data_IF_043869898421
#
_entry.id   IF_043869898421
#
_cell.length_a   1.000
_cell.length_b   1.000
_cell.length_c   1.000
_cell.angle_alpha   90.00
_cell.angle_beta   90.00
_cell.angle_gamma   90.00
#
_symmetry.space_group_name_H-M   'P 1'
#
loop_
_entity.id
_entity.type
_entity.pdbx_description
1 polymer ?
#
# COMPACT_ATOMS: atom_id res chain seq x y z
N UNK A 1 10.14 -28.63 10.99
CA UNK A 1 8.95 -28.51 10.18
C UNK A 1 7.91 -28.40 11.36
N UNK A 2 6.96 -27.38 11.22
CA UNK A 2 5.99 -27.04 12.40
C UNK A 2 5.26 -28.17 12.36
N UNK A 3 4.59 -29.07 13.49
CA UNK A 3 3.30 -30.11 13.40
C UNK A 3 2.21 -29.63 13.01
N UNK A 4 1.36 -30.81 11.63
CA UNK A 4 0.41 -30.16 11.08
C UNK A 4 -0.98 -30.07 12.28
N UNK A 5 -1.67 -29.49 12.46
CA UNK A 5 -2.58 -29.20 13.70
C UNK A 5 -4.02 -28.89 12.52
N UNK A 6 -4.99 -29.93 12.76
CA UNK A 6 -6.23 -30.03 12.39
C UNK A 6 -6.72 -29.34 12.80
N UNK A 7 -6.70 -28.39 14.09
CA UNK A 7 -7.86 -27.34 14.76
C UNK A 7 -7.34 -25.93 14.20
N UNK A 8 -5.69 -25.88 13.76
CA UNK A 8 -5.53 -24.75 13.08
C UNK A 8 -6.29 -24.54 11.83
N UNK A 9 -6.34 -25.64 11.15
CA UNK A 9 -7.12 -25.59 9.30
C UNK A 9 -8.62 -25.24 9.56
N UNK A 10 -9.19 -26.22 10.33
CA UNK A 10 -10.04 -25.63 10.68
C UNK A 10 -10.72 -24.27 10.88
N UNK A 11 -9.99 -23.61 11.68
CA UNK A 11 -9.95 -21.98 11.99
C UNK A 11 -10.06 -21.13 11.00
N UNK A 12 -9.18 -21.62 9.92
CA UNK A 12 -8.43 -20.87 9.00
C UNK A 12 -9.40 -21.09 7.27
N UNK A 13 -9.64 -22.00 7.53
CA UNK A 13 -10.32 -22.26 6.49
C UNK A 13 -11.70 -22.12 5.63
N UNK A 14 -12.47 -21.23 6.74
CA UNK A 14 -13.56 -19.78 6.03
C UNK A 14 -12.78 -18.73 5.43
N UNK A 15 -11.58 -18.50 6.16
CA UNK A 15 -11.08 -17.04 5.50
C UNK A 15 -10.53 -17.68 4.33
N UNK A 16 -9.63 -18.79 4.08
CA UNK A 16 -8.77 -19.74 2.79
C UNK A 16 -9.92 -19.55 1.60
N UNK A 17 -10.89 -19.88 1.94
CA UNK A 17 -12.19 -19.97 1.15
C UNK A 17 -12.57 -17.95 0.68
N UNK A 18 -12.87 -17.24 1.79
CA UNK A 18 -13.32 -16.45 1.43
C UNK A 18 -12.14 -15.71 0.34
N UNK A 19 -10.89 -15.85 0.77
CA UNK A 19 -9.88 -15.18 0.01
C UNK A 19 -9.53 -15.91 -1.12
N UNK A 20 -10.20 -17.14 -1.49
CA UNK A 20 -10.22 -18.01 -2.82
C UNK A 20 -11.35 -17.25 -3.42
N UNK A 21 -12.73 -17.01 -3.31
CA UNK A 21 -13.34 -16.34 -3.80
C UNK A 21 -13.59 -14.77 -4.27
N UNK A 22 -12.66 -14.15 -3.13
CA UNK A 22 -12.28 -12.41 -3.58
C UNK A 22 -10.89 -12.61 -4.56
N UNK A 23 -10.30 -13.41 -4.81
CA UNK A 23 -9.76 -13.39 -6.12
C UNK A 23 -10.15 -13.79 -7.31
N UNK A 24 -11.13 -14.81 -7.18
CA UNK A 24 -11.45 -15.28 -8.25
C UNK A 24 -12.91 -13.73 -8.68
N UNK A 25 -13.31 -13.25 -7.44
CA UNK A 25 -14.17 -12.18 -8.12
C UNK A 25 -13.30 -10.91 -8.56
N UNK A 26 -12.03 -10.65 -8.08
CA UNK A 26 -10.86 -9.63 -8.41
C UNK A 26 -10.45 -10.03 -9.99
N UNK A 27 -10.56 -11.08 -10.19
CA UNK A 27 -10.09 -10.97 -11.52
C UNK A 27 -11.13 -11.21 -12.64
N UNK A 28 -12.26 -11.73 -12.22
CA UNK A 28 -13.58 -11.52 -13.30
C UNK A 28 -13.44 -9.81 -13.60
N UNK A 29 -13.42 -9.33 -12.38
CA UNK A 29 -13.87 -7.81 -12.37
C UNK A 29 -12.61 -6.77 -13.45
N UNK A 30 -11.63 -6.82 -13.37
CA UNK A 30 -10.40 -6.65 -14.04
C UNK A 30 -10.66 -7.17 -15.62
N UNK A 31 -11.08 -8.70 -15.75
CA UNK A 31 -11.18 -9.23 -17.11
C UNK A 31 -12.29 -8.14 -17.65
N UNK A 32 -13.28 -8.18 -17.02
CA UNK A 32 -14.37 -7.47 -17.44
C UNK A 32 -14.34 -6.01 -17.87
N UNK A 33 -13.24 -5.28 -17.11
CA UNK A 33 -12.76 -4.02 -17.42
C UNK A 33 -11.71 -3.85 -18.36
N UNK A 34 -11.40 -4.75 -19.48
CA UNK A 34 -10.34 -5.00 -20.07
C UNK A 34 -8.63 -5.20 -19.85
N UNK A 35 -8.65 -5.60 -18.27
CA UNK A 35 -7.00 -5.39 -17.86
C UNK A 35 -6.51 -7.06 -18.43
N UNK A 36 -5.25 -7.47 -18.72
CA UNK A 36 -5.27 -8.64 -18.93
C UNK A 36 -3.98 -9.01 -17.74
N UNK A 37 -3.93 -10.19 -17.40
CA UNK A 37 -3.18 -10.81 -16.05
C UNK A 37 -2.13 -10.81 -16.57
N UNK A 38 -1.07 -10.62 -15.67
CA UNK A 38 0.85 -10.48 -16.32
C UNK A 38 1.56 -11.53 -15.19
N UNK A 39 2.13 -12.24 -15.58
CA UNK A 39 3.27 -12.57 -14.42
C UNK A 39 4.61 -11.96 -15.13
N UNK A 40 5.81 -11.76 -13.68
CA UNK A 40 6.42 -10.51 -14.02
C UNK A 40 7.96 -11.35 -13.07
N UNK A 41 9.11 -11.69 -13.31
CA UNK A 41 10.11 -12.16 -12.50
C UNK A 41 10.18 -11.49 -11.01
N UNK A 42 10.35 -12.51 -10.42
CA UNK A 42 10.38 -12.12 -8.89
C UNK A 42 11.66 -12.01 -8.62
N UNK A 43 13.00 -12.62 -9.25
CA UNK A 43 14.24 -12.40 -9.10
C UNK A 43 14.86 -11.44 -9.94
N UNK A 44 15.37 -10.60 -9.02
CA UNK A 44 16.02 -8.86 -9.64
C UNK A 44 17.14 -8.65 -9.55
N UNK A 45 17.69 -7.73 -9.94
CA UNK A 45 18.94 -7.35 -9.97
C UNK A 45 19.33 -6.22 -9.22
N UNK A 46 18.04 -5.91 -8.53
CA UNK A 46 18.25 -5.00 -7.41
C UNK A 46 17.56 -5.16 -6.30
N UNK A 47 17.18 -4.81 -5.40
CA UNK A 47 16.25 -4.99 -3.92
C UNK A 47 15.06 -4.12 -4.02
N UNK A 48 14.57 -3.20 -5.06
CA UNK A 48 14.07 -2.10 -5.08
C UNK A 48 14.32 -0.93 -4.93
N UNK A 49 13.69 0.40 -4.81
CA UNK A 49 13.58 1.82 -5.06
C UNK A 49 13.48 2.45 -3.36
N UNK A 50 12.29 1.33 -2.82
CA UNK A 50 11.81 2.18 -1.83
C UNK A 50 12.82 1.99 -0.53
N UNK A 51 13.45 2.96 -0.28
CA UNK A 51 14.73 3.73 1.38
C UNK A 51 14.16 2.95 2.28
N UNK A 52 13.12 2.44 2.53
CA UNK A 52 12.29 1.46 3.87
C UNK A 52 12.17 0.48 3.93
N UNK A 53 12.40 -0.38 2.57
CA UNK A 53 12.19 -1.76 2.31
C UNK A 53 13.27 -2.04 2.46
N UNK A 54 14.05 -3.32 2.72
CA UNK A 54 15.23 -4.27 3.22
C UNK A 54 14.32 -5.71 1.99
N UNK A 55 15.31 -5.78 1.12
CA UNK A 55 15.07 -7.08 0.29
C UNK A 55 15.78 -7.82 0.49
N UNK A 56 15.08 -9.19 0.51
CA UNK A 56 15.88 -10.54 0.78
C UNK A 56 16.88 -10.76 -0.36
N UNK A 57 18.03 -11.00 -0.40
CA UNK A 57 19.07 -11.35 -1.04
C UNK A 57 19.11 -13.11 -1.52
N UNK A 58 19.80 -13.46 -3.02
CA UNK A 58 19.95 -14.56 -2.99
C UNK A 58 20.97 -14.84 -4.01
N UNK A 59 21.69 -15.83 -4.00
CA UNK A 59 22.86 -16.00 -5.01
C UNK A 59 22.38 -17.17 -6.28
N UNK A 60 22.35 -16.43 -7.22
CA UNK A 60 22.00 -17.28 -8.55
C UNK A 60 23.51 -17.82 -9.11
N UNK A 61 23.66 -18.89 -8.97
CA UNK A 61 24.94 -20.03 -9.72
C UNK A 61 24.81 -19.93 -11.44
N UNK A 62 25.15 -19.18 -12.32
CA UNK A 62 25.01 -19.54 -13.13
C UNK A 62 26.19 -20.61 -14.25
N UNK A 63 25.81 -21.14 -15.14
CA UNK A 63 26.81 -22.99 -15.81
C UNK A 63 28.06 -22.18 -15.58
N UNK A 64 28.61 -21.06 -15.62
CA UNK A 64 30.01 -21.04 -15.92
C UNK A 64 30.30 -20.69 -14.48
N UNK A 65 29.99 -20.96 -13.49
CA UNK A 65 30.34 -21.17 -12.17
C UNK A 65 30.03 -19.30 -11.15
N UNK A 66 30.02 -18.56 -12.11
CA UNK A 66 29.70 -17.06 -11.55
C UNK A 66 28.48 -17.45 -10.83
N UNK A 67 28.58 -16.40 -9.51
CA UNK A 67 27.77 -16.30 -8.90
C UNK A 67 26.86 -15.11 -9.13
N UNK A 68 25.89 -14.51 -9.15
CA UNK A 68 25.30 -12.96 -9.06
C UNK A 68 24.46 -13.03 -8.01
N UNK A 69 24.51 -11.80 -7.38
CA UNK A 69 23.13 -11.80 -6.53
C UNK A 69 22.45 -11.47 -7.45
N UNK A 70 21.33 -12.08 -6.47
CA UNK A 70 19.98 -11.77 -6.84
C UNK A 70 18.78 -10.75 -5.50
N UNK A 71 18.27 -10.54 -6.05
CA UNK A 71 16.67 -9.91 -4.87
C UNK A 71 15.89 -10.49 -5.23
N UNK A 72 14.73 -10.88 -3.97
CA UNK A 72 13.34 -11.28 -4.43
C UNK A 72 13.06 -9.86 -4.05
N UNK A 73 11.62 -9.53 -5.35
CA UNK A 73 11.42 -8.04 -5.09
C UNK A 73 10.08 -7.93 -3.99
N UNK A 74 10.76 -6.77 -3.94
CA UNK A 74 9.50 -5.60 -2.71
C UNK A 74 8.04 -5.31 -3.37
N UNK A 75 8.05 -5.30 -4.75
CA UNK A 75 6.64 -4.79 -5.73
C UNK A 75 6.94 -5.63 -7.14
N UNK A 76 5.99 -5.90 -8.13
CA UNK A 76 6.07 -5.81 -9.29
C UNK A 76 6.28 -4.42 -10.17
N UNK A 77 6.21 -3.60 -9.46
CA UNK A 77 6.09 -2.22 -9.70
C UNK A 77 7.15 -1.77 -11.38
N UNK A 78 8.32 -2.12 -10.87
CA UNK A 78 9.13 -1.70 -12.04
C UNK A 78 9.01 -2.77 -12.98
N UNK A 79 8.76 -4.03 -13.29
CA UNK A 79 8.17 -4.61 -14.50
C UNK A 79 7.44 -4.65 -14.98
N UNK A 80 6.20 -4.53 -14.38
CA UNK A 80 5.08 -3.86 -14.64
C UNK A 80 4.89 -2.56 -15.19
N UNK A 81 5.84 -1.57 -15.32
CA UNK A 81 5.87 -0.28 -15.45
C UNK A 81 6.40 -0.73 -16.82
N UNK A 82 7.34 -1.23 -17.23
CA UNK A 82 8.04 -1.68 -18.31
C UNK A 82 7.18 -2.34 -19.61
N UNK A 83 6.43 -3.13 -19.44
CA UNK A 83 5.28 -3.22 -20.04
C UNK A 83 4.07 -2.26 -20.12
N UNK A 84 3.65 -1.67 -19.28
CA UNK A 84 3.02 -0.42 -19.31
C UNK A 84 3.73 0.60 -20.72
N UNK A 85 4.78 0.98 -20.45
CA UNK A 85 6.15 1.35 -21.15
C UNK A 85 6.23 0.57 -22.28
N UNK A 86 5.97 -0.28 -22.54
CA UNK A 86 5.76 -1.15 -23.83
C UNK A 86 4.41 -1.18 -24.81
N UNK A 87 3.59 -0.12 -23.90
CA UNK A 87 2.41 0.10 -25.11
C UNK A 87 1.37 -1.05 -24.56
N UNK A 88 1.14 -1.82 -23.05
CA UNK A 88 0.04 -2.67 -22.41
C UNK A 88 -0.55 -1.32 -21.58
N UNK A 89 -2.14 -1.58 -22.52
CA UNK A 89 -2.85 0.13 -21.24
C UNK A 89 -3.21 -0.39 -20.34
N UNK A 90 -3.45 -1.94 -20.09
CA UNK A 90 -4.15 -1.76 -19.15
C UNK A 90 -3.83 -3.82 -18.09
N UNK A 91 -3.52 -3.64 -17.24
CA UNK A 91 -2.70 -4.93 -16.63
C UNK A 91 -2.36 -4.97 -14.91
N UNK A 92 -2.66 -6.44 -15.02
CA UNK A 92 -2.45 -6.29 -12.82
C UNK A 92 -1.83 -7.88 -13.19
N UNK A 93 -1.65 -8.25 -11.61
CA UNK A 93 -0.85 -9.03 -11.04
C UNK A 93 -1.13 -9.10 -9.77
N UNK A 94 -1.26 -10.49 -9.64
CA UNK A 94 -1.62 -11.11 -8.05
C UNK A 94 0.05 -11.96 -7.89
N UNK A 95 0.84 -10.63 -7.77
CA UNK A 95 1.90 -11.00 -7.03
C UNK A 95 2.71 -11.70 -5.93
N UNK A 96 3.37 -12.54 -5.37
CA UNK A 96 4.10 -12.64 -4.17
C UNK A 96 5.14 -12.22 -4.42
N UNK A 97 5.22 -11.55 -3.07
CA UNK A 97 6.53 -10.26 -2.69
C UNK A 97 6.83 -10.30 -1.53
N UNK A 98 8.29 -9.92 -0.98
CA UNK A 98 9.19 -10.23 -0.12
C UNK A 98 9.55 -9.07 0.25
N UNK A 99 9.48 -8.83 1.59
CA UNK A 99 9.85 -7.79 2.22
C UNK A 99 10.71 -8.19 3.65
N UNK A 100 12.11 -8.31 3.79
CA UNK A 100 13.21 -8.27 4.98
C UNK A 100 13.25 -7.42 6.13
N UNK A 101 12.71 -7.98 7.09
CA UNK A 101 12.53 -7.25 8.13
C UNK A 101 11.23 -7.19 8.94
N UNK A 102 9.95 -7.65 7.95
CA UNK A 102 8.38 -6.84 8.56
C UNK A 102 8.04 -9.04 9.70
N UNK A 103 7.62 -8.27 10.50
CA UNK A 103 6.95 -9.40 11.49
C UNK A 103 6.29 -8.59 12.43
N UNK A 104 5.24 -8.66 12.29
CA UNK A 104 3.93 -8.32 13.84
C UNK A 104 2.61 -8.69 12.85
N UNK A 105 1.85 -8.56 13.59
CA UNK A 105 0.25 -8.99 13.43
C UNK A 105 -0.38 -8.66 11.68
N UNK A 106 -0.01 -7.79 11.11
CA UNK A 106 -0.03 -6.72 10.48
C UNK A 106 0.56 -7.12 8.98
N UNK A 107 2.14 -7.43 9.35
CA UNK A 107 3.23 -7.47 8.57
C UNK A 107 3.75 -9.04 7.83
N UNK A 108 3.74 -9.83 7.32
CA UNK A 108 4.16 -10.79 7.40
C UNK A 108 5.40 -10.84 6.06
N UNK A 109 6.82 -11.23 6.17
CA UNK A 109 8.38 -11.05 5.37
C UNK A 109 7.70 -11.47 3.84
N UNK A 110 6.37 -12.79 3.53
CA UNK A 110 5.99 -12.90 2.36
C UNK A 110 4.51 -12.76 2.44
N UNK A 111 4.51 -11.71 1.28
CA UNK A 111 2.45 -11.64 1.05
C UNK A 111 2.12 -11.82 0.02
N UNK A 112 0.69 -11.66 -0.59
CA UNK A 112 0.35 -11.55 -2.18
C UNK A 112 0.08 -9.92 -2.00
N UNK A 113 0.17 -9.46 -3.03
CA UNK A 113 0.23 -8.11 -3.51
C UNK A 113 -0.68 -8.56 -4.77
N UNK A 114 -2.08 -7.52 -4.90
CA UNK A 114 -2.30 -7.39 -5.92
C UNK A 114 -2.00 -6.08 -6.83
N UNK A 115 -1.30 -5.55 -7.91
CA UNK A 115 -0.87 -4.29 -8.35
C UNK A 115 -1.39 -4.47 -9.67
N UNK A 116 -1.70 -3.51 -9.98
CA UNK A 116 -2.47 -3.15 -11.38
C UNK A 116 -2.39 -1.58 -12.41
N UNK A 117 -2.32 -1.26 -13.53
CA UNK A 117 -2.16 -0.39 -13.92
C UNK A 117 -2.97 0.05 -15.22
N UNK A 118 -3.55 1.15 -15.52
CA UNK A 118 -4.43 1.57 -16.54
C UNK A 118 -3.47 3.03 -17.64
N UNK A 119 -3.26 3.07 -18.59
CA UNK A 119 -2.47 4.27 -19.01
C UNK A 119 -3.54 5.39 -19.40
N UNK A 120 -3.37 6.80 -19.56
CA UNK A 120 -4.37 7.40 -20.20
C UNK A 120 -5.19 7.77 -18.81
N UNK A 121 -5.01 7.17 -16.91
CA UNK A 121 -6.12 7.66 -16.50
C UNK A 121 -5.66 8.10 -15.05
N UNK A 122 -6.23 9.44 -14.29
CA UNK A 122 -5.27 9.84 -13.63
C UNK A 122 -5.93 9.03 -12.15
N UNK A 123 -5.24 9.45 -11.04
CA UNK A 123 -5.02 8.51 -9.39
C UNK A 123 -6.90 8.75 -9.35
N UNK A 124 -7.46 9.45 -9.40
CA UNK A 124 -8.74 9.78 -9.43
C UNK A 124 -9.69 8.33 -9.95
N UNK A 125 -9.76 7.53 -10.88
CA UNK A 125 -9.75 6.64 -11.78
C UNK A 125 -9.43 5.50 -11.28
N UNK A 126 -8.25 5.41 -10.15
CA UNK A 126 -7.70 4.35 -9.45
C UNK A 126 -8.28 4.19 -8.23
N UNK A 127 -9.04 5.49 -7.45
CA UNK A 127 -10.04 5.64 -6.11
C UNK A 127 -10.73 4.95 -6.87
N UNK A 128 -11.52 4.68 -7.81
CA UNK A 128 -12.71 3.99 -8.34
C UNK A 128 -12.62 2.99 -8.18
N UNK A 129 -11.50 2.14 -8.96
CA UNK A 129 -11.03 1.12 -8.98
C UNK A 129 -11.03 0.53 -7.41
N UNK A 130 -10.33 1.28 -6.52
CA UNK A 130 -10.29 0.86 -4.92
C UNK A 130 -11.58 0.24 -4.59
N UNK A 131 -12.44 1.20 -4.65
CA UNK A 131 -14.40 1.19 -4.41
C UNK A 131 -15.18 0.21 -4.73
N UNK A 132 -14.78 -0.39 -6.05
CA UNK A 132 -15.07 -1.21 -6.75
C UNK A 132 -14.66 -2.85 -6.19
N UNK A 133 -13.54 -2.80 -5.93
CA UNK A 133 -12.21 -3.67 -5.92
C UNK A 133 -12.90 -4.18 -3.93
N UNK A 134 -13.41 -3.03 -3.13
CA UNK A 134 -13.73 -3.64 -1.71
C UNK A 134 -14.96 -4.03 -1.96
N UNK A 135 -16.02 -3.90 -2.70
CA UNK A 135 -17.46 -3.66 -2.93
C UNK A 135 -17.39 -5.74 -3.23
N UNK A 136 -16.37 -6.00 -3.61
CA UNK A 136 -15.91 -7.42 -4.59
C UNK A 136 -16.14 -8.50 -3.28
N UNK A 137 -15.74 -8.07 -2.03
CA UNK A 137 -15.61 -8.73 -0.87
C UNK A 137 -16.85 -9.39 -0.31
N UNK A 138 -18.11 -9.04 -0.86
CA UNK A 138 -19.19 -9.71 -0.11
C UNK A 138 -19.76 -9.18 1.22
N UNK A 139 -18.67 -8.52 2.49
CA UNK A 139 -18.86 -8.44 3.32
C UNK A 139 -20.12 -7.47 4.09
N UNK A 140 -21.09 -7.26 4.50
CA UNK A 140 -21.38 -6.16 5.37
C UNK A 140 -21.03 -5.05 6.28
N UNK A 141 -19.67 -5.74 6.18
CA UNK A 141 -18.31 -4.90 7.40
C UNK A 141 -17.00 -5.79 7.67
N UNK A 142 -16.29 -4.85 7.31
CA UNK A 142 -14.82 -5.31 7.60
C UNK A 142 -14.59 -5.07 8.80
N UNK A 143 -14.21 -5.95 9.60
CA UNK A 143 -14.05 -5.80 11.06
C UNK A 143 -12.22 -6.13 11.86
N UNK A 144 -11.46 -4.78 12.73
CA UNK A 144 -10.56 -4.80 12.68
C UNK A 144 -10.36 -4.12 14.14
N UNK A 145 -9.87 -5.34 15.24
CA UNK A 145 -9.97 -5.56 16.51
C UNK A 145 -11.47 -4.31 16.59
N UNK A 146 -11.79 -3.58 17.76
CA UNK A 146 -12.84 -2.56 17.90
C UNK A 146 -13.32 -1.83 17.02
N UNK A 147 -12.90 -1.72 15.87
CA UNK A 147 -13.15 -0.75 14.37
C UNK A 147 -14.01 -1.54 13.23
N UNK A 148 -14.62 -1.21 12.78
CA UNK A 148 -15.51 -1.58 11.75
C UNK A 148 -16.08 -0.53 10.51
N UNK A 149 -16.02 -0.75 9.68
CA UNK A 149 -16.10 -0.55 7.84
C UNK A 149 -17.23 -1.24 7.45
N UNK A 150 -18.27 -0.80 6.49
CA UNK A 150 -18.76 -1.01 5.48
C UNK A 150 -18.34 -0.82 4.31
N UNK A 151 -17.27 -2.03 3.74
CA UNK A 151 -16.97 -1.98 2.64
C UNK A 151 -17.58 -1.75 1.20
N UNK A 152 -19.12 -1.34 1.00
CA UNK A 152 -19.64 -0.93 -0.05
C UNK A 152 -19.88 0.69 0.42
N UNK A 153 -19.63 1.31 1.32
CA UNK A 153 -20.03 2.78 1.64
C UNK A 153 -19.07 3.33 0.47
N UNK A 154 -19.42 4.54 -0.09
CA UNK A 154 -18.52 5.27 -1.00
C UNK A 154 -17.17 6.08 -0.01
N UNK A 155 -16.49 5.79 -0.37
CA UNK A 155 -15.03 5.72 0.57
C UNK A 155 -14.89 7.43 0.54
N UNK A 156 -15.14 7.75 1.62
CA UNK A 156 -14.32 9.67 2.30
C UNK A 156 -12.99 10.06 1.59
N UNK A 157 -12.63 11.23 1.26
CA UNK A 157 -12.03 11.47 0.68
C UNK A 157 -10.97 12.53 2.28
N UNK A 158 -10.26 12.63 2.30
CA UNK A 158 -9.81 13.41 3.55
C UNK A 158 -8.10 13.73 3.22
N UNK A 159 -7.21 14.45 2.38
CA UNK A 159 -6.29 15.21 2.19
C UNK A 159 -4.87 14.74 3.66
N UNK A 160 -3.67 14.69 3.69
CA UNK A 160 -3.04 14.52 4.82
C UNK A 160 -3.09 15.94 5.18
N UNK A 161 -3.25 16.81 4.35
CA UNK A 161 -2.88 18.21 5.44
C UNK A 161 -4.41 18.30 6.37
N UNK A 162 -5.53 18.03 5.78
CA UNK A 162 -7.09 18.01 6.53
C UNK A 162 -6.57 16.79 7.38
N UNK A 163 -6.27 15.84 7.27
CA UNK A 163 -6.08 14.58 8.33
C UNK A 163 -5.20 15.08 9.61
N UNK A 164 -3.86 15.96 9.14
CA UNK A 164 -2.91 16.77 10.26
C UNK A 164 -3.67 17.82 11.64
N UNK A 165 -4.55 18.64 10.23
CA UNK A 165 -5.17 19.43 11.14
C UNK A 165 -6.20 19.04 12.02
N UNK A 166 -6.78 17.81 11.80
CA UNK A 166 -8.07 17.47 12.55
C UNK A 166 -7.46 16.60 13.46
N UNK A 167 -6.49 15.67 13.23
CA UNK A 167 -6.02 14.36 14.93
C UNK A 167 -4.54 15.25 15.03
N UNK A 168 -3.67 16.13 14.62
CA UNK A 168 -2.69 16.42 15.33
C UNK A 168 -2.67 17.59 15.68
N UNK A 169 -3.75 18.54 14.84
CA UNK A 169 -3.99 20.39 15.14
C UNK A 169 -2.68 20.86 14.56
N UNK A 170 -1.88 20.33 13.42
CA UNK A 170 -1.03 20.96 13.13
C UNK A 170 -1.38 21.35 11.20
N UNK A 171 -1.22 22.48 11.50
CA UNK A 171 -0.43 23.25 9.99
C UNK A 171 0.68 22.22 9.31
N UNK A 172 0.26 21.32 8.41
CA UNK A 172 1.36 20.57 7.63
C UNK A 172 2.33 21.18 7.04
N UNK A 173 1.58 21.83 5.98
CA UNK A 173 2.70 23.13 5.00
C UNK A 173 3.32 24.00 5.86
N UNK A 174 3.46 24.68 7.05
CA UNK A 174 3.98 25.81 7.57
C UNK A 174 5.26 24.94 8.46
N UNK A 175 5.29 23.42 8.47
CA UNK A 175 6.72 22.73 8.98
C UNK A 175 7.19 21.94 8.27
N UNK A 176 7.12 22.17 6.74
CA UNK A 176 8.08 21.00 6.11
C UNK A 176 9.29 21.48 5.71
N UNK A 177 10.32 20.36 6.94
CA UNK A 177 11.55 20.54 6.19
C UNK A 177 12.03 20.81 8.24
N UNK A 178 11.21 21.09 9.02
CA UNK A 178 11.55 21.42 10.44
C UNK A 178 10.85 20.41 11.40
N UNK A 179 11.29 19.14 11.57
CA UNK A 179 11.04 18.33 12.29
C UNK A 179 10.68 18.83 13.85
N UNK A 180 11.57 19.93 14.55
CA UNK A 180 11.08 20.15 15.34
C UNK A 180 9.99 21.05 15.73
N UNK A 181 9.66 21.21 15.15
CA UNK A 181 8.73 22.55 14.56
C UNK A 181 7.23 21.60 14.90
N UNK A 182 7.42 20.63 13.77
CA UNK A 182 6.24 19.80 13.68
C UNK A 182 6.00 18.84 15.00
N UNK A 183 7.21 18.38 15.60
CA UNK A 183 7.32 17.34 16.96
C UNK A 183 6.22 18.39 17.94
N UNK A 184 7.00 19.51 18.08
CA UNK A 184 6.31 20.76 18.89
C UNK A 184 4.94 21.30 18.96
N UNK A 185 4.16 20.92 17.71
CA UNK A 185 2.83 21.66 17.21
C UNK A 185 2.32 20.19 17.42
N UNK A 186 2.23 19.35 17.52
CA UNK A 186 1.65 17.80 17.33
C UNK A 186 1.78 17.36 18.92
N UNK A 187 2.58 17.72 19.24
CA UNK A 187 3.05 16.92 21.02
C UNK A 187 3.88 15.87 20.62
N UNK A 188 4.03 15.18 19.53
CA UNK A 188 4.79 13.68 19.72
C UNK A 188 6.08 14.12 19.74
N UNK A 189 6.88 12.99 20.57
CA UNK A 189 8.29 13.17 21.05
C UNK A 189 8.61 13.01 20.02
N UNK A 190 10.07 14.08 19.37
CA UNK A 190 11.18 13.88 18.86
C UNK A 190 12.30 12.99 19.44
N UNK A 191 13.02 12.31 18.50
CA UNK A 191 14.02 11.68 18.70
C UNK A 191 15.43 11.97 18.35
N UNK A 192 16.52 11.89 18.66
CA UNK A 192 18.12 12.64 18.74
C UNK A 192 18.29 12.01 17.47
N UNK A 193 18.18 12.89 15.75
CA UNK A 193 18.52 12.28 14.76
C UNK A 193 17.23 12.41 13.99
N UNK A 194 15.91 12.09 14.25
CA UNK A 194 14.41 12.61 13.82
C UNK A 194 14.53 13.41 12.81
N UNK A 195 14.72 13.00 11.01
CA UNK A 195 14.14 14.02 10.14
C UNK A 195 12.50 14.54 10.39
N UNK A 196 12.62 15.29 9.62
CA UNK A 196 11.17 16.00 9.37
C UNK A 196 10.00 14.45 8.86
N UNK A 197 10.38 13.62 8.59
CA UNK A 197 10.04 13.11 7.76
C UNK A 197 9.49 11.91 8.66
N UNK A 198 10.33 11.42 9.22
CA UNK A 198 10.38 10.76 11.00
C UNK A 198 9.19 11.24 11.75
N UNK A 199 9.06 12.50 11.87
CA UNK A 199 8.20 12.84 12.74
C UNK A 199 7.18 12.32 12.51
N UNK A 200 6.85 13.20 10.85
CA UNK A 200 5.59 13.04 10.07
C UNK A 200 4.96 11.40 10.12
N UNK A 201 6.13 10.51 9.86
CA UNK A 201 5.38 9.06 10.02
C UNK A 201 4.97 8.42 11.18
N UNK A 202 5.59 9.51 12.11
CA UNK A 202 5.12 8.59 13.30
C UNK A 202 3.90 9.69 14.17
N UNK A 203 3.69 10.98 13.65
CA UNK A 203 2.24 11.58 13.62
C UNK A 203 0.89 10.36 12.82
N UNK A 204 1.60 10.10 11.88
CA UNK A 204 0.35 9.74 10.62
C UNK A 204 0.08 8.15 11.82
N UNK A 205 1.28 7.41 11.82
CA UNK A 205 0.52 5.74 12.68
C UNK A 205 0.18 6.12 14.12
N UNK A 206 0.73 7.32 14.97
CA UNK A 206 0.21 7.33 16.08
C UNK A 206 -1.31 7.94 16.43
N UNK A 207 -1.12 9.36 15.41
CA UNK A 207 -2.54 10.45 15.60
C UNK A 207 -3.84 9.73 14.23
N UNK A 208 -3.24 9.92 13.44
CA UNK A 208 -3.78 9.77 12.42
C UNK A 208 -4.51 8.73 11.47
N UNK A 209 -4.03 7.30 11.48
CA UNK A 209 -3.92 6.46 10.81
C UNK A 209 -5.40 5.21 11.84
N UNK A 210 -5.08 5.70 13.42
CA UNK A 210 -6.35 5.10 13.74
C UNK A 210 -7.91 5.41 13.99
N UNK A 211 -8.23 6.08 13.41
CA UNK A 211 -9.40 7.03 12.86
C UNK A 211 -9.56 7.31 11.38
N UNK A 212 -8.60 6.67 10.62
CA UNK A 212 -9.43 6.53 9.08
C UNK A 212 -9.74 4.91 8.92
N UNK A 213 -11.01 4.94 7.71
CA UNK A 213 -11.61 4.14 7.65
C UNK A 213 -12.50 3.71 8.33
N UNK A 214 -12.92 4.13 9.21
CA UNK A 214 -14.14 4.22 10.53
C UNK A 214 -15.79 4.16 10.32
N UNK A 215 -16.39 3.38 9.82
CA UNK A 215 -17.87 3.33 9.29
C UNK A 215 -17.61 3.40 7.65
N UNK A 216 -16.87 3.86 7.29
CA UNK A 216 -16.88 3.86 5.91
C UNK A 216 -15.16 3.49 5.83
N UNK A 217 -14.93 3.34 4.15
CA UNK A 217 -13.05 3.30 3.71
C UNK A 217 -12.99 4.39 3.54
N UNK A 218 -11.39 5.21 3.94
CA UNK A 218 -10.95 6.33 3.70
C UNK A 218 -10.33 6.30 2.68
N UNK A 219 -10.09 7.30 1.61
CA UNK A 219 -9.25 7.68 0.65
C UNK A 219 -8.56 8.88 1.69
N UNK A 220 -6.75 8.60 1.98
CA UNK A 220 -6.31 9.90 2.24
C UNK A 220 -5.41 9.76 0.91
N UNK A 221 -5.68 11.16 0.29
CA UNK A 221 -4.49 11.54 -0.93
C UNK A 221 -4.03 12.97 -0.22
N UNK A 222 -3.02 13.22 -1.23
CA UNK A 222 -3.09 14.76 -1.45
C UNK A 222 -1.54 14.82 -0.70
N UNK A 223 -0.46 13.81 -0.63
CA UNK A 223 0.84 13.99 0.10
C UNK A 223 1.62 14.85 -0.34
N UNK A 224 2.31 15.95 0.32
CA UNK A 224 3.13 16.43 0.33
C UNK A 224 4.52 16.09 -0.45
N UNK A 225 4.81 16.97 -1.63
CA UNK A 225 5.63 16.15 -2.58
C UNK A 225 6.78 15.71 -2.12
N UNK A 226 7.77 16.26 -0.93
CA UNK A 226 8.78 15.47 -0.38
C UNK A 226 8.56 13.50 0.29
N UNK A 227 7.27 13.50 0.46
CA UNK A 227 6.79 12.16 0.81
C UNK A 227 6.08 11.45 -0.36
N UNK A 228 6.05 11.74 -1.63
CA UNK A 228 5.74 10.95 -2.63
C UNK A 228 6.50 10.57 -4.10
N UNK A 229 7.38 10.05 -3.72
CA UNK A 229 8.76 9.23 -4.35
C UNK A 229 8.79 9.13 -5.78
N UNK A 230 7.35 8.57 -6.20
CA UNK A 230 7.35 8.26 -7.34
C UNK A 230 6.11 8.83 -8.09
N UNK A 231 5.35 9.53 -7.86
CA UNK A 231 3.71 10.52 -7.45
C UNK A 231 4.32 11.90 -8.25
N UNK A 232 3.26 11.95 -9.73
CA UNK A 232 3.43 12.98 -10.09
C UNK A 232 2.84 14.29 -9.38
N UNK A 233 2.93 15.42 -9.48
CA UNK A 233 2.94 16.61 -8.59
C UNK A 233 1.58 16.86 -9.14
N UNK A 234 0.28 17.62 -8.20
CA UNK A 234 -0.94 17.54 -8.64
C UNK A 234 -0.93 18.97 -9.75
N UNK A 235 -1.95 18.88 -10.71
CA UNK A 235 -2.07 20.01 -11.25
C UNK A 235 -2.66 20.85 -10.59
N UNK A 236 -2.00 22.30 -10.56
CA UNK A 236 -2.84 23.49 -9.49
C UNK A 236 -2.11 23.81 -8.08
N UNK A 237 -1.72 22.59 -8.07
CA UNK A 237 -0.86 22.62 -6.29
C UNK A 237 0.25 21.92 -6.50
N UNK A 238 1.65 22.71 -6.71
CA UNK A 238 3.03 21.75 -6.63
C UNK A 238 3.30 21.59 -5.24
N UNK A 239 2.36 22.02 -4.53
CA UNK A 239 3.21 21.53 -2.51
C UNK A 239 2.65 20.04 -2.38
N UNK A 240 1.73 19.28 -3.29
CA UNK A 240 1.24 18.02 -3.15
C UNK A 240 1.62 17.57 -4.35
N UNK A 241 1.14 15.63 -4.30
CA UNK A 241 1.51 14.76 -5.53
C UNK A 241 0.08 14.25 -5.67
N UNK A 242 -0.31 13.96 -6.71
CA UNK A 242 -1.48 12.47 -7.03
C UNK A 242 -1.13 11.48 -6.68
N UNK A 243 -0.63 11.01 -5.12
CA UNK A 243 -0.88 9.74 -4.39
C UNK A 243 -1.63 9.79 -3.12
N UNK A 244 -2.51 8.61 -3.36
CA UNK A 244 -3.14 8.31 -2.00
C UNK A 244 -3.29 6.78 -1.57
N UNK A 245 -3.91 6.58 -0.07
CA UNK A 245 -3.50 5.40 0.43
C UNK A 245 -4.97 5.21 0.65
N UNK A 246 -5.73 3.39 0.69
CA UNK A 246 -7.08 3.22 0.87
C UNK A 246 -6.88 2.37 2.54
N UNK A 247 -7.84 3.28 3.24
CA UNK A 247 -7.87 2.87 4.58
C UNK A 247 -9.24 2.49 4.57
N UNK A 248 -9.38 0.92 6.01
CA UNK A 248 -10.66 0.59 6.31
C UNK A 248 -9.89 -0.29 7.58
N UNK A 249 -11.02 0.24 8.68
CA UNK A 249 -10.85 0.09 10.33
C UNK A 249 -9.03 0.27 10.27
N UNK A 250 -8.88 1.25 10.23
CA UNK A 250 -7.25 1.70 10.33
C UNK A 250 -6.43 1.27 9.76
N UNK A 251 -6.63 0.30 8.66
CA UNK A 251 -5.25 -0.32 8.27
C UNK A 251 -5.33 0.10 6.91
N UNK A 252 -4.18 0.13 6.28
CA UNK A 252 -3.64 0.52 4.94
C UNK A 252 -4.06 -0.56 4.28
N UNK A 253 -4.80 -1.08 3.09
CA UNK A 253 -5.43 -1.52 2.19
C UNK A 253 -4.68 -1.55 0.54
N UNK A 254 -4.59 -0.48 0.47
CA UNK A 254 -3.78 0.00 -1.03
C UNK A 254 -3.12 1.57 -1.08
N UNK A 255 -2.21 1.61 -1.87
CA UNK A 255 -1.27 2.73 -2.23
C UNK A 255 -1.21 3.00 -3.44
N UNK A 256 -1.32 4.05 -3.86
CA UNK A 256 -1.36 4.31 -5.64
C UNK A 256 -1.03 6.10 -5.78
#
# INVERSE_FOLDING_TARGET
MTDWRADKLSRRLPHLQARARLQAAMRGWFAGQGFVEVETPILQVAPGAEVHLSGFATDWKTPDGVARIRWLHSSPEFAMKKLLAGGMPKLFQFARVFRNGEGSALHHPEFTMLEWYRADAGYEAIMQDCAALLALTGATALRWQDRSCDPRAAPQRLTVAEAFERHAGVDLFATIGDGEKLARLSGVKRHDGDSWDDVFFRIMFDKIEPHLGVGRPTILCEYPIGMAALARAKPGDARVAERFELYACGVELANA
#
